data_IF_151326355064
#
_entry.id   IF_151326355064
#
_cell.length_a   1.000
_cell.length_b   1.000
_cell.length_c   1.000
_cell.angle_alpha   90.00
_cell.angle_beta   90.00
_cell.angle_gamma   90.00
#
_symmetry.space_group_name_H-M   'P 1'
#
loop_
_entity.id
_entity.type
_entity.pdbx_description
1 polymer ?
#
# COMPACT_ATOMS: atom_id res chain seq x y z
N UNK A 1 -11.74 -21.09 -27.48
CA UNK A 1 -11.05 -21.30 -28.93
C UNK A 1 -12.20 -20.56 -30.35
N UNK A 2 -12.01 -19.80 -30.82
CA UNK A 2 -12.62 -19.23 -32.38
C UNK A 2 -12.68 -19.94 -33.14
N UNK A 3 -13.97 -20.93 -33.97
CA UNK A 3 -13.94 -22.06 -34.78
C UNK A 3 -14.17 -20.58 -35.64
N UNK A 4 -13.46 -20.61 -36.77
CA UNK A 4 -13.59 -19.39 -38.15
C UNK A 4 -14.04 -20.12 -39.48
N UNK A 5 -14.07 -21.46 -39.26
CA UNK A 5 -15.07 -22.53 -40.38
C UNK A 5 -16.20 -23.03 -40.31
N UNK A 6 -17.06 -22.12 -40.19
CA UNK A 6 -18.34 -22.21 -40.62
C UNK A 6 -19.02 -22.83 -41.55
N UNK A 7 -19.73 -24.21 -41.91
CA UNK A 7 -20.31 -24.00 -42.55
C UNK A 7 -21.48 -23.50 -43.08
N UNK A 8 -22.15 -22.91 -43.89
CA UNK A 8 -23.22 -22.14 -44.33
C UNK A 8 -24.37 -22.33 -45.52
N UNK A 9 -24.55 -23.64 -45.37
CA UNK A 9 -25.12 -24.40 -46.77
C UNK A 9 -26.70 -24.31 -46.40
N UNK A 10 -26.74 -24.70 -45.31
CA UNK A 10 -28.86 -24.70 -44.85
C UNK A 10 -29.11 -23.70 -44.09
N UNK A 11 -30.09 -23.11 -44.23
CA UNK A 11 -30.98 -22.18 -42.85
C UNK A 11 -30.67 -22.07 -41.50
N UNK A 12 -30.36 -23.43 -41.35
CA UNK A 12 -30.23 -24.03 -39.87
C UNK A 12 -28.75 -23.82 -39.55
N UNK A 13 -27.62 -23.89 -40.27
CA UNK A 13 -26.16 -22.95 -40.02
C UNK A 13 -26.07 -21.66 -40.01
N UNK A 14 -26.80 -21.00 -40.62
CA UNK A 14 -26.67 -19.55 -40.55
C UNK A 14 -27.32 -19.35 -39.15
N UNK A 15 -28.02 -20.11 -38.92
CA UNK A 15 -28.75 -19.14 -37.36
C UNK A 15 -27.83 -19.95 -36.69
N UNK A 16 -27.51 -20.78 -36.71
CA UNK A 16 -26.65 -21.65 -35.40
C UNK A 16 -25.07 -20.37 -35.32
N UNK A 17 -24.23 -20.31 -36.58
CA UNK A 17 -23.58 -18.95 -36.81
C UNK A 17 -23.93 -18.06 -36.38
N UNK A 18 -24.87 -17.26 -36.59
CA UNK A 18 -25.54 -16.47 -35.87
C UNK A 18 -25.75 -16.19 -34.54
N UNK A 19 -25.81 -16.85 -33.27
CA UNK A 19 -26.22 -17.27 -32.39
C UNK A 19 -24.64 -17.44 -31.77
N UNK A 20 -23.66 -18.21 -32.29
CA UNK A 20 -22.53 -18.52 -32.10
C UNK A 20 -21.58 -17.29 -32.25
N UNK A 21 -21.62 -16.13 -33.07
CA UNK A 21 -21.21 -14.86 -33.26
C UNK A 21 -21.64 -14.42 -31.76
N UNK A 22 -22.61 -13.67 -31.94
CA UNK A 22 -23.57 -13.26 -30.78
C UNK A 22 -22.63 -13.71 -29.45
N UNK A 23 -22.96 -14.52 -28.77
CA UNK A 23 -22.39 -15.29 -27.87
C UNK A 23 -20.92 -15.12 -27.59
N UNK A 24 -20.30 -15.31 -28.73
CA UNK A 24 -18.89 -14.29 -28.66
C UNK A 24 -18.44 -13.29 -28.48
N UNK A 25 -19.19 -12.23 -28.83
CA UNK A 25 -19.17 -11.31 -28.85
C UNK A 25 -19.36 -10.74 -27.48
N UNK A 26 -20.92 -11.50 -26.62
CA UNK A 26 -21.05 -11.25 -25.25
C UNK A 26 -19.91 -11.68 -24.21
N UNK A 27 -19.56 -12.86 -24.70
CA UNK A 27 -17.88 -12.95 -23.90
C UNK A 27 -17.00 -12.38 -24.06
N UNK A 28 -16.89 -12.07 -25.37
CA UNK A 28 -15.65 -10.84 -25.63
C UNK A 28 -16.05 -9.53 -24.39
N UNK A 29 -17.15 -9.03 -24.85
CA UNK A 29 -17.34 -7.76 -23.53
C UNK A 29 -17.40 -7.91 -22.50
N UNK A 30 -18.14 -9.02 -22.13
CA UNK A 30 -18.16 -9.53 -20.87
C UNK A 30 -16.36 -9.38 -20.29
N UNK A 31 -15.52 -10.30 -20.80
CA UNK A 31 -13.93 -10.48 -20.56
C UNK A 31 -13.58 -9.05 -20.69
N UNK A 32 -13.80 -8.26 -21.32
CA UNK A 32 -13.07 -6.95 -21.82
C UNK A 32 -13.23 -6.05 -20.72
N UNK A 33 -14.68 -5.91 -20.50
CA UNK A 33 -15.12 -4.93 -19.78
C UNK A 33 -14.71 -5.06 -18.05
N UNK A 34 -13.76 -4.20 -17.20
CA UNK A 34 -13.42 -4.41 -16.12
C UNK A 34 -14.54 -4.53 -15.02
N UNK A 35 -14.43 -5.34 -14.48
CA UNK A 35 -15.25 -5.72 -13.10
C UNK A 35 -14.99 -4.47 -12.66
N UNK A 36 -15.97 -3.34 -12.56
CA UNK A 36 -16.19 -1.62 -11.79
C UNK A 36 -16.06 -2.24 -10.21
N UNK A 37 -14.30 -1.57 -10.23
CA UNK A 37 -13.53 -1.84 -8.96
C UNK A 37 -15.02 -1.93 -7.71
N UNK A 38 -15.30 -2.89 -6.94
CA UNK A 38 -15.97 -3.24 -5.95
C UNK A 38 -16.00 -1.89 -5.58
N UNK A 39 -17.31 -0.98 -5.25
CA UNK A 39 -17.05 0.18 -4.28
C UNK A 39 -16.74 -0.90 -3.34
N UNK A 40 -15.63 -1.08 -2.38
CA UNK A 40 -15.32 -1.48 -1.35
C UNK A 40 -15.65 -0.23 -0.20
N UNK A 41 -16.75 -0.15 0.58
CA UNK A 41 -16.88 0.51 1.34
C UNK A 41 -15.70 1.21 1.81
N UNK A 42 -15.35 2.40 2.18
CA UNK A 42 -13.86 2.94 2.50
C UNK A 42 -13.94 2.65 3.63
N UNK A 43 -15.22 2.14 4.60
CA UNK A 43 -15.03 2.06 5.82
C UNK A 43 -14.33 0.72 6.22
N UNK A 44 -12.84 0.78 6.42
CA UNK A 44 -11.84 0.08 7.13
C UNK A 44 -11.97 0.12 8.41
N UNK A 45 -13.21 0.32 9.06
CA UNK A 45 -13.28 0.86 10.78
C UNK A 45 -14.19 0.29 11.14
N UNK A 46 -13.91 0.55 12.79
CA UNK A 46 -15.46 0.88 13.52
C UNK A 46 -16.70 1.83 13.13
N UNK A 47 -17.51 1.00 12.78
CA UNK A 47 -18.75 2.05 12.10
C UNK A 47 -19.09 2.22 13.33
N UNK A 48 -19.75 4.01 13.07
CA UNK A 48 -19.65 4.81 14.52
C UNK A 48 -21.19 4.18 14.60
N UNK A 49 -21.65 4.16 15.86
CA UNK A 49 -23.21 4.13 16.25
C UNK A 49 -24.01 5.79 16.07
N UNK A 50 -25.13 5.87 15.78
CA UNK A 50 -26.24 7.17 15.98
C UNK A 50 -25.50 8.20 17.42
N UNK A 51 -25.61 7.23 18.07
CA UNK A 51 -25.46 8.19 19.61
C UNK A 51 -23.61 8.55 19.47
N UNK A 52 -22.99 8.14 19.20
CA UNK A 52 -21.77 8.47 18.95
C UNK A 52 -20.99 9.25 17.68
N UNK A 53 -21.82 9.41 16.77
CA UNK A 53 -22.38 10.77 15.68
C UNK A 53 -22.70 11.94 16.69
N UNK A 54 -23.68 11.98 17.58
CA UNK A 54 -24.29 12.92 17.98
C UNK A 54 -23.69 13.50 19.35
N UNK A 55 -23.12 13.02 20.11
CA UNK A 55 -21.80 12.47 20.98
C UNK A 55 -20.29 13.55 20.36
N UNK A 56 -20.52 13.27 19.42
CA UNK A 56 -19.01 14.38 18.39
C UNK A 56 -19.79 15.33 18.05
N UNK A 57 -21.05 15.80 17.62
CA UNK A 57 -21.68 16.99 16.95
C UNK A 57 -22.00 17.60 18.38
N UNK A 58 -22.22 16.95 19.63
CA UNK A 58 -22.29 17.72 20.55
C UNK A 58 -20.59 17.96 21.45
N UNK A 59 -20.06 17.24 21.55
CA UNK A 59 -18.71 17.65 21.97
C UNK A 59 -18.07 18.77 21.09
N UNK A 60 -17.81 19.00 19.58
CA UNK A 60 -18.06 20.24 18.90
C UNK A 60 -18.65 21.40 19.18
N UNK A 61 -19.79 21.20 19.16
CA UNK A 61 -20.67 22.33 19.48
C UNK A 61 -20.07 23.28 21.05
N UNK A 62 -20.24 22.02 22.13
CA UNK A 62 -19.52 22.95 23.64
C UNK A 62 -18.41 22.90 23.12
N UNK A 63 -17.00 22.51 22.59
CA UNK A 63 -16.08 23.25 22.35
C UNK A 63 -15.84 24.77 22.10
N UNK A 64 -16.69 24.76 20.80
CA UNK A 64 -17.09 26.03 20.10
C UNK A 64 -17.55 27.18 20.98
N UNK A 65 -18.46 26.70 21.95
CA UNK A 65 -19.09 27.97 23.24
C UNK A 65 -18.36 28.08 23.82
N UNK A 66 -17.27 27.37 24.83
CA UNK A 66 -16.44 27.32 25.78
C UNK A 66 -15.49 27.80 25.25
N UNK A 67 -14.96 27.56 23.98
CA UNK A 67 -13.75 29.00 23.76
C UNK A 67 -14.29 30.52 23.58
N UNK A 68 -15.45 30.42 22.78
CA UNK A 68 -15.79 31.69 22.73
C UNK A 68 -16.39 32.49 24.06
N UNK A 69 -16.94 31.89 25.38
CA UNK A 69 -17.18 32.14 26.10
C UNK A 69 -16.36 32.59 27.53
N UNK A 70 -15.22 31.67 27.22
CA UNK A 70 -14.26 31.46 28.38
C UNK A 70 -14.79 31.36 29.83
N UNK A 71 -16.07 30.59 29.38
CA UNK A 71 -17.28 30.40 30.74
C UNK A 71 -16.01 29.10 31.37
N UNK A 72 -16.22 29.42 32.90
CA UNK A 72 -15.67 27.66 33.73
C UNK A 72 -16.58 26.97 33.24
N UNK A 73 -17.96 27.25 33.50
CA UNK A 73 -19.28 26.07 33.22
C UNK A 73 -19.38 25.86 32.02
N UNK A 74 -18.99 26.32 30.74
CA UNK A 74 -19.19 26.10 29.12
C UNK A 74 -17.87 24.88 28.91
N UNK A 75 -16.82 25.22 30.06
CA UNK A 75 -15.52 24.35 30.11
C UNK A 75 -15.79 22.90 30.41
N UNK A 76 -16.58 23.08 31.92
CA UNK A 76 -17.33 21.04 32.43
C UNK A 76 -18.43 20.90 31.45
N UNK A 77 -19.28 21.54 30.53
CA UNK A 77 -20.35 21.09 29.98
C UNK A 77 -19.50 19.93 28.55
N UNK A 78 -18.20 20.77 28.13
CA UNK A 78 -17.42 20.33 27.20
C UNK A 78 -16.90 19.21 27.80
N UNK A 79 -16.02 19.06 28.92
CA UNK A 79 -15.21 17.92 29.44
C UNK A 79 -16.22 16.97 29.89
N UNK A 80 -17.90 17.00 29.97
CA UNK A 80 -18.43 16.03 30.44
C UNK A 80 -19.06 14.76 29.19
N UNK A 81 -19.41 16.18 28.14
CA UNK A 81 -19.61 15.26 26.86
C UNK A 81 -18.17 14.93 25.90
N UNK A 82 -17.10 15.00 26.29
CA UNK A 82 -15.97 14.30 25.98
C UNK A 82 -15.69 13.09 26.54
N UNK A 83 -16.24 13.09 28.04
CA UNK A 83 -15.60 11.72 28.34
C UNK A 83 -17.11 10.98 28.28
N UNK A 84 -17.83 11.44 28.30
CA UNK A 84 -18.74 10.68 27.55
C UNK A 84 -18.88 9.55 26.02
N UNK A 85 -18.12 10.84 25.31
CA UNK A 85 -18.01 10.16 23.71
C UNK A 85 -16.59 9.38 24.24
N UNK A 86 -15.64 9.36 24.51
CA UNK A 86 -14.49 8.47 24.95
C UNK A 86 -15.34 7.23 25.72
N UNK A 87 -15.84 6.88 26.69
CA UNK A 87 -16.75 6.15 27.32
C UNK A 87 -17.18 5.00 26.05
N UNK A 88 -18.37 6.06 25.04
CA UNK A 88 -18.59 5.11 23.79
C UNK A 88 -17.81 4.33 23.30
N UNK A 89 -17.00 5.18 22.58
CA UNK A 89 -15.66 5.12 21.48
C UNK A 89 -14.85 3.70 21.92
N UNK A 90 -14.66 3.51 23.77
CA UNK A 90 -14.22 2.37 24.27
C UNK A 90 -14.82 1.72 24.13
N UNK A 91 -16.05 1.19 24.42
CA UNK A 91 -16.85 0.46 23.94
C UNK A 91 -17.22 -0.22 22.95
N UNK A 92 -17.06 0.62 22.15
CA UNK A 92 -17.43 0.38 20.07
C UNK A 92 -16.08 -0.50 19.76
N UNK A 93 -14.60 0.36 20.38
CA UNK A 93 -13.69 -0.62 19.97
C UNK A 93 -13.14 -1.38 20.59
N UNK A 94 -13.50 -1.91 21.95
CA UNK A 94 -13.37 -3.50 22.67
C UNK A 94 -14.91 -4.35 21.70
N UNK A 95 -15.93 -4.03 21.19
CA UNK A 95 -16.78 -5.22 20.76
C UNK A 95 -16.36 -4.98 19.26
N UNK A 96 -16.03 -4.24 18.95
CA UNK A 96 -15.09 -4.39 17.23
C UNK A 96 -14.12 -5.55 17.42
N UNK A 97 -13.09 -5.50 18.34
CA UNK A 97 -11.88 -5.90 19.15
C UNK A 97 -12.49 -7.99 19.21
N UNK A 98 -13.42 -7.78 20.03
CA UNK A 98 -13.99 -8.84 20.32
C UNK A 98 -14.31 -9.75 19.16
N UNK A 99 -15.62 -9.00 18.12
CA UNK A 99 -16.11 -9.44 17.22
C UNK A 99 -14.88 -9.79 16.16
N UNK A 100 -13.93 -8.95 15.81
CA UNK A 100 -12.79 -9.27 14.71
C UNK A 100 -12.08 -10.80 14.98
N UNK A 101 -11.65 -10.74 16.62
CA UNK A 101 -11.01 -11.50 16.97
C UNK A 101 -12.12 -12.94 16.68
N UNK A 102 -12.70 -13.35 17.27
CA UNK A 102 -13.37 -14.53 16.93
C UNK A 102 -13.87 -14.90 15.94
N UNK A 103 -13.87 -13.75 14.52
CA UNK A 103 -13.88 -14.45 12.99
C UNK A 103 -12.45 -14.69 12.64
N UNK A 104 -11.51 -14.79 13.35
CA UNK A 104 -10.14 -14.50 12.96
C UNK A 104 -9.87 -16.03 13.31
N UNK A 105 -8.96 -16.61 12.22
CA UNK A 105 -8.39 -18.08 12.37
C UNK A 105 -6.94 -18.47 11.83
N UNK A 106 -6.37 -19.07 12.22
CA UNK A 106 -4.98 -19.54 11.81
C UNK A 106 -5.15 -20.22 10.35
N UNK A 107 -6.25 -21.29 9.96
CA UNK A 107 -6.42 -22.35 8.98
C UNK A 107 -6.14 -21.54 7.78
N UNK A 108 -6.16 -22.36 6.42
CA UNK A 108 -6.00 -22.14 5.54
C UNK A 108 -7.37 -21.33 4.48
N UNK A 109 -8.53 -22.15 4.99
CA UNK A 109 -10.00 -21.40 4.51
C UNK A 109 -10.34 -19.92 4.76
N UNK A 110 -9.64 -20.05 6.45
CA UNK A 110 -9.50 -18.37 6.60
C UNK A 110 -8.27 -17.15 6.68
N UNK A 111 -8.14 -18.08 5.21
CA UNK A 111 -6.91 -17.64 4.35
C UNK A 111 -5.41 -16.51 5.57
N UNK A 112 -5.23 -17.50 6.38
CA UNK A 112 -4.44 -16.94 7.47
C UNK A 112 -4.73 -15.82 8.09
N UNK A 113 -5.94 -15.69 8.29
CA UNK A 113 -6.36 -14.18 8.69
C UNK A 113 -5.81 -13.44 10.18
N UNK A 114 -5.60 -14.45 11.01
CA UNK A 114 -4.73 -14.30 12.32
C UNK A 114 -3.39 -14.09 11.89
N UNK A 115 -2.83 -14.60 11.43
CA UNK A 115 -1.27 -14.29 11.11
C UNK A 115 -1.30 -13.06 10.66
N UNK A 116 -1.81 -12.83 9.29
CA UNK A 116 -1.71 -11.54 8.47
C UNK A 116 -2.10 -10.43 9.82
N UNK A 117 -3.15 -10.15 10.45
CA UNK A 117 -3.83 -9.72 11.89
C UNK A 117 -2.43 -9.17 12.71
N UNK A 118 -1.63 -10.32 13.25
CA UNK A 118 -0.60 -10.01 14.18
C UNK A 118 0.78 -9.57 13.30
N UNK A 119 1.06 -10.50 12.08
CA UNK A 119 1.94 -10.05 11.18
C UNK A 119 1.84 -8.12 11.30
N UNK A 120 0.70 -7.88 10.74
CA UNK A 120 0.43 -6.27 10.31
C UNK A 120 1.01 -5.27 11.94
N UNK A 121 -0.21 -5.83 12.96
CA UNK A 121 0.68 -5.21 14.37
C UNK A 121 2.35 -5.34 14.64
N UNK A 122 2.81 -6.31 14.19
CA UNK A 122 4.25 -6.61 14.40
C UNK A 122 4.79 -5.37 13.71
N UNK A 123 4.32 -5.66 12.64
CA UNK A 123 5.06 -4.28 11.29
C UNK A 123 5.64 -3.12 11.84
N UNK A 124 7.07 -3.39 11.69
CA UNK A 124 7.64 -1.62 12.24
C UNK A 124 7.34 -0.75 10.82
N UNK A 125 6.89 0.64 10.96
CA UNK A 125 6.53 1.46 10.32
C UNK A 125 7.87 1.50 9.45
N UNK A 126 7.55 1.40 7.40
CA UNK A 126 8.99 1.72 7.36
C UNK A 126 9.44 2.79 7.39
N UNK A 127 10.77 3.02 7.90
CA UNK A 127 11.54 4.21 8.32
C UNK A 127 11.89 5.03 7.11
N UNK A 128 11.37 6.20 5.77
CA UNK A 128 11.87 6.62 5.36
C UNK A 128 13.07 7.50 5.61
N UNK A 129 14.24 7.29 6.12
CA UNK A 129 15.10 8.14 6.07
C UNK A 129 14.95 9.05 5.29
N UNK A 130 14.87 10.61 5.12
CA UNK A 130 15.69 11.28 4.09
C UNK A 130 17.21 11.34 3.83
N UNK A 131 17.09 10.49 2.21
CA UNK A 131 18.81 10.71 2.28
C UNK A 131 18.77 12.00 1.54
N UNK A 132 20.38 12.26 1.91
CA UNK A 132 21.09 13.56 1.53
C UNK A 132 22.16 13.27 0.56
N UNK A 133 21.77 14.55 -0.39
CA UNK A 133 22.85 14.87 -1.28
C UNK A 133 24.34 15.18 -1.07
N UNK A 134 25.20 14.48 -1.56
CA UNK A 134 26.65 15.28 -1.04
C UNK A 134 26.63 16.75 -0.85
N UNK A 135 25.93 17.73 -1.56
CA UNK A 135 25.72 18.90 -1.57
C UNK A 135 24.97 19.29 -0.32
N UNK A 136 24.40 18.42 0.57
CA UNK A 136 24.10 18.65 2.17
C UNK A 136 22.47 18.80 1.72
N UNK A 137 21.83 18.78 0.75
CA UNK A 137 20.03 19.06 0.55
C UNK A 137 19.69 17.35 0.37
N UNK A 138 18.35 17.15 0.67
CA UNK A 138 17.77 16.14 0.36
C UNK A 138 17.33 15.99 -1.00
N UNK A 139 17.91 14.96 -1.29
CA UNK A 139 17.00 13.94 -2.20
C UNK A 139 15.60 13.28 -2.55
N UNK A 140 15.02 14.36 -3.33
CA UNK A 140 13.55 14.45 -3.71
C UNK A 140 13.37 13.99 -4.55
N UNK A 141 14.07 12.98 -5.47
CA UNK A 141 13.21 12.20 -6.65
C UNK A 141 14.20 10.71 -6.39
N UNK A 142 13.47 9.70 -7.15
CA UNK A 142 14.33 8.47 -7.00
C UNK A 142 15.55 8.47 -7.51
N UNK A 143 15.67 8.92 -8.80
CA UNK A 143 16.89 9.00 -9.25
C UNK A 143 18.27 10.01 -8.43
N UNK A 144 17.37 10.98 -7.44
CA UNK A 144 18.58 11.97 -6.72
C UNK A 144 19.10 10.92 -5.96
N UNK A 145 18.03 10.01 -5.39
CA UNK A 145 18.77 9.12 -4.10
C UNK A 145 19.55 7.95 -4.82
N UNK A 146 19.23 7.58 -5.67
CA UNK A 146 20.20 6.37 -6.30
C UNK A 146 21.75 7.11 -6.55
N UNK A 147 21.81 8.66 -7.06
CA UNK A 147 22.96 9.35 -7.71
C UNK A 147 23.61 9.50 -5.76
N UNK A 148 23.20 10.18 -4.94
CA UNK A 148 23.40 10.35 -3.27
C UNK A 148 23.92 9.31 -3.02
N UNK A 149 23.43 7.56 -2.80
CA UNK A 149 23.88 6.14 -2.73
C UNK A 149 25.37 6.06 -3.55
N UNK A 150 25.24 6.13 -4.98
CA UNK A 150 26.99 6.10 -5.69
C UNK A 150 27.93 7.08 -5.60
N UNK A 151 27.27 8.04 -5.39
CA UNK A 151 28.35 8.75 -4.56
C UNK A 151 28.76 8.13 -3.34
N UNK A 152 28.01 8.10 -2.55
CA UNK A 152 28.72 7.72 -1.06
C UNK A 152 29.41 6.62 -1.38
N UNK A 153 29.33 5.66 -1.62
CA UNK A 153 29.87 4.28 -2.09
C UNK A 153 31.43 4.57 -2.79
N UNK A 154 31.12 6.01 -3.82
CA UNK A 154 32.14 6.23 -4.58
C UNK A 154 33.29 6.72 -3.20
N UNK A 155 32.75 7.44 -2.27
CA UNK A 155 33.74 8.36 -1.45
C UNK A 155 34.11 6.84 -0.64
N UNK A 156 33.53 6.34 -0.09
CA UNK A 156 33.70 5.34 0.87
C UNK A 156 34.92 3.98 0.35
N UNK A 157 34.45 3.90 -1.36
CA UNK A 157 34.99 2.76 -1.65
C UNK A 157 36.48 2.98 -2.54
N UNK A 158 37.10 4.24 -2.10
CA UNK A 158 38.46 4.81 -2.21
C UNK A 158 39.73 3.76 -1.92
N UNK A 159 41.25 3.27 -2.86
CA UNK A 159 42.46 3.08 -2.17
C UNK A 159 42.26 3.46 -0.98
N UNK A 160 42.69 3.03 -0.07
CA UNK A 160 43.09 2.89 1.40
C UNK A 160 44.81 3.51 1.34
N UNK A 161 45.23 4.43 2.16
CA UNK A 161 46.37 4.85 2.50
C UNK A 161 47.81 3.89 2.18
N UNK A 162 47.08 2.70 2.62
CA UNK A 162 48.16 1.19 2.42
C UNK A 162 47.82 0.67 1.22
N UNK A 163 47.39 0.85 0.18
CA UNK A 163 48.03 0.75 -1.17
C UNK A 163 49.13 0.96 -1.79
N UNK A 164 50.11 0.57 -2.14
CA UNK A 164 51.06 1.16 -2.93
C UNK A 164 50.85 2.06 -4.36
N UNK A 165 51.52 3.14 -4.50
CA UNK A 165 50.92 3.54 -6.07
C UNK A 165 50.68 2.19 -7.18
N UNK A 166 51.67 1.59 -7.33
CA UNK A 166 51.43 0.12 -8.11
C UNK A 166 50.83 -0.36 -8.08
N UNK A 167 50.00 -0.71 -7.17
CA UNK A 167 48.54 -1.53 -6.81
C UNK A 167 47.42 -0.58 -7.13
N UNK A 168 47.51 0.39 -7.03
CA UNK A 168 46.46 1.91 -7.46
C UNK A 168 46.28 1.22 -8.83
N UNK A 169 47.34 1.39 -9.67
CA UNK A 169 47.59 1.61 -10.83
C UNK A 169 46.92 0.16 -11.41
N UNK A 170 47.44 -0.81 -11.23
CA UNK A 170 47.32 -2.34 -11.30
C UNK A 170 45.34 -2.68 -11.74
N UNK A 171 45.17 -2.24 -10.48
CA UNK A 171 43.60 -2.24 -9.60
C UNK A 171 43.01 -1.47 -11.53
N UNK A 172 43.24 0.29 -11.39
CA UNK A 172 42.51 1.06 -12.54
C UNK A 172 42.97 -0.09 -13.82
N UNK A 173 43.72 -0.42 -14.18
CA UNK A 173 43.84 -0.77 -14.76
C UNK A 173 43.60 -1.99 -15.81
N UNK A 174 43.12 -2.80 -14.47
CA UNK A 174 42.51 -4.30 -14.62
C UNK A 174 40.90 -3.75 -14.79
N UNK A 175 40.30 -3.04 -14.10
CA UNK A 175 38.87 -2.26 -14.15
C UNK A 175 38.29 -2.02 -15.72
N UNK A 176 39.45 -1.36 -15.79
CA UNK A 176 39.39 -0.78 -17.20
C UNK A 176 39.50 -1.77 -18.50
N UNK A 177 39.90 -2.74 -18.13
CA UNK A 177 40.01 -4.38 -19.21
C UNK A 177 38.55 -4.33 -19.48
N UNK A 178 38.37 -4.58 -20.77
CA UNK A 178 37.32 -4.73 -21.74
C UNK A 178 37.01 -6.30 -20.95
N UNK A 179 35.44 -6.76 -21.01
CA UNK A 179 35.03 -7.87 -20.75
C UNK A 179 34.91 -8.54 -19.32
N UNK A 180 34.98 -7.32 -18.11
CA UNK A 180 34.94 -7.51 -16.91
C UNK A 180 34.24 -8.50 -16.30
N UNK A 181 32.94 -8.37 -16.88
CA UNK A 181 31.46 -9.38 -16.40
C UNK A 181 31.11 -10.38 -17.37
N UNK A 182 32.62 -10.74 -18.07
CA UNK A 182 31.61 -11.78 -19.26
C UNK A 182 32.52 -13.35 -18.07
N UNK A 183 31.80 -14.45 -18.48
CA UNK A 183 32.27 -15.36 -17.78
C UNK A 183 33.48 -15.95 -18.10
N UNK A 184 34.58 -16.74 -17.15
CA UNK A 184 35.61 -17.16 -17.77
C UNK A 184 35.74 -18.03 -18.77
N UNK A 185 36.41 -17.65 -20.05
CA UNK A 185 36.52 -18.40 -21.05
C UNK A 185 36.82 -19.96 -20.58
N UNK A 186 36.15 -20.90 -21.10
CA UNK A 186 36.23 -22.43 -20.49
C UNK A 186 37.27 -23.11 -21.25
N UNK A 187 38.36 -23.55 -20.71
CA UNK A 187 39.45 -24.17 -21.61
C UNK A 187 39.06 -25.04 -22.57
#
# INVERSE_FOLDING_TARGET
SLQLNTVLSSKEDIENAVDSLTQNIHRAASASTPSEPEIRPRSYGIVLTREARELIRTKRRLRRRAIRTQDPWDRILWNRAANQLKVVLRELRSDFFEQKLSSMDYTVDANYSLWKCTKALKRQPLRWVPVRCPGGEFAKTEVEQANAFGFHLEDRFTPYDFATREQIRETHQYLQMPLQMSWPIKP
#
